data_IF_522484612485
#
_entry.id   IF_522484612485
#
_cell.length_a   1.000
_cell.length_b   1.000
_cell.length_c   1.000
_cell.angle_alpha   90.00
_cell.angle_beta   90.00
_cell.angle_gamma   90.00
#
_symmetry.space_group_name_H-M   'P 1'
#
loop_
_entity.id
_entity.type
_entity.pdbx_description
1 polymer ?
#
# COMPACT_ATOMS: atom_id res chain seq x y z
N UNK A 1 51.74 -8.00 43.56
CA UNK A 1 51.15 -8.01 42.13
C UNK A 1 52.14 -7.97 41.47
N UNK A 2 52.78 -8.13 40.48
CA UNK A 2 53.78 -8.64 39.76
C UNK A 2 53.60 -7.34 38.54
N UNK A 3 54.80 -5.81 38.25
CA UNK A 3 54.42 -5.40 36.81
C UNK A 3 53.93 -5.68 36.00
N UNK A 4 54.24 -6.94 35.27
CA UNK A 4 53.15 -7.60 34.63
C UNK A 4 52.10 -8.10 34.47
N UNK A 5 51.17 -8.44 35.53
CA UNK A 5 50.01 -8.22 36.10
C UNK A 5 49.72 -7.16 36.29
N UNK A 6 49.88 -6.40 36.66
CA UNK A 6 49.20 -4.61 36.72
C UNK A 6 49.10 -4.49 35.44
N UNK A 7 49.70 -4.45 34.18
CA UNK A 7 49.92 -3.95 33.32
C UNK A 7 49.11 -5.30 32.20
N UNK A 8 48.96 -6.57 32.52
CA UNK A 8 47.34 -6.84 31.86
C UNK A 8 46.29 -6.82 32.12
N UNK A 9 46.04 -6.56 33.43
CA UNK A 9 44.62 -5.79 33.99
C UNK A 9 44.36 -4.35 33.94
N UNK A 10 45.19 -3.73 33.48
CA UNK A 10 45.16 -2.00 32.55
C UNK A 10 44.71 -2.26 31.31
N UNK A 11 45.45 -3.12 30.62
CA UNK A 11 45.03 -3.52 29.25
C UNK A 11 43.68 -4.00 29.17
N UNK A 12 43.49 -5.24 29.77
CA UNK A 12 41.71 -5.90 29.96
C UNK A 12 41.12 -4.86 30.02
N UNK A 13 41.23 -3.40 31.04
CA UNK A 13 40.74 -2.57 31.52
C UNK A 13 40.03 -2.04 30.45
N UNK A 14 40.94 -1.22 29.75
CA UNK A 14 40.95 -0.46 28.89
C UNK A 14 39.92 -1.37 27.11
N UNK A 15 40.33 -2.95 27.02
CA UNK A 15 40.03 -3.44 25.79
C UNK A 15 38.18 -3.52 26.30
N UNK A 16 37.89 -4.29 27.57
CA UNK A 16 36.16 -4.00 28.58
C UNK A 16 36.30 -2.72 27.86
N UNK A 17 36.79 -1.70 28.21
CA UNK A 17 36.02 -0.02 27.90
C UNK A 17 35.71 -0.24 26.30
N UNK A 18 36.25 -0.37 25.80
CA UNK A 18 36.10 -0.08 24.11
C UNK A 18 35.33 -0.91 23.63
N UNK A 19 35.49 -2.21 24.29
CA UNK A 19 34.00 -3.13 23.79
C UNK A 19 32.68 -2.61 24.02
N UNK A 20 32.45 -1.66 25.56
CA UNK A 20 31.23 -1.22 26.04
C UNK A 20 30.88 0.19 25.42
N UNK A 21 31.69 0.75 24.85
CA UNK A 21 31.86 1.66 24.19
C UNK A 21 31.10 1.36 22.71
N UNK A 22 31.78 0.78 22.12
CA UNK A 22 31.26 -0.31 20.70
C UNK A 22 29.67 -0.60 20.98
N UNK A 23 29.54 -1.77 21.95
CA UNK A 23 28.08 -1.99 22.19
C UNK A 23 27.17 -0.90 22.26
N UNK A 24 27.38 -0.11 22.86
CA UNK A 24 26.46 1.46 22.97
C UNK A 24 26.35 1.78 21.67
N UNK A 25 27.36 2.19 21.00
CA UNK A 25 27.23 2.65 19.43
C UNK A 25 26.03 1.94 18.71
N UNK A 26 26.49 0.69 18.77
CA UNK A 26 25.70 -0.25 17.58
C UNK A 26 24.40 -0.60 18.18
N UNK A 27 24.14 -0.23 19.85
CA UNK A 27 22.74 -0.05 20.02
C UNK A 27 21.76 1.37 19.44
N UNK A 28 22.64 2.19 19.85
CA UNK A 28 22.26 3.54 19.25
C UNK A 28 22.19 3.66 18.05
N UNK A 29 22.86 2.68 16.88
CA UNK A 29 22.65 3.05 15.24
C UNK A 29 21.20 2.07 15.08
N UNK A 30 21.19 0.51 15.55
CA UNK A 30 20.09 -0.06 15.74
C UNK A 30 18.86 0.58 16.01
N UNK A 31 18.97 1.06 17.07
CA UNK A 31 17.60 1.83 17.39
C UNK A 31 17.16 3.06 16.32
N UNK A 32 18.21 3.98 15.66
CA UNK A 32 18.19 4.78 15.08
C UNK A 32 17.46 3.82 13.24
N UNK A 33 18.32 2.92 13.21
CA UNK A 33 17.39 2.51 12.33
C UNK A 33 16.15 1.90 11.93
N UNK A 34 15.94 1.24 13.33
CA UNK A 34 14.38 0.88 14.06
C UNK A 34 13.58 2.00 13.41
N UNK A 35 14.09 2.98 14.16
CA UNK A 35 12.91 4.05 13.74
C UNK A 35 12.64 4.44 12.13
N UNK A 36 14.20 4.98 11.25
CA UNK A 36 14.38 5.21 10.28
C UNK A 36 13.11 4.13 9.44
N UNK A 37 13.16 2.61 9.66
CA UNK A 37 12.31 1.83 9.20
C UNK A 37 10.98 1.92 9.17
N UNK A 38 10.97 1.94 10.57
CA UNK A 38 9.26 2.33 10.69
C UNK A 38 8.90 3.67 10.00
N UNK A 39 9.34 4.38 9.79
CA UNK A 39 8.94 5.51 9.17
C UNK A 39 9.05 5.87 7.65
N UNK A 40 9.60 4.88 6.96
CA UNK A 40 9.41 4.45 6.01
C UNK A 40 8.25 3.32 5.70
N UNK A 41 7.96 2.65 6.33
CA UNK A 41 7.11 2.02 6.51
C UNK A 41 5.56 2.28 6.48
N UNK A 42 5.60 3.68 7.53
CA UNK A 42 4.43 4.50 7.43
C UNK A 42 3.91 5.26 6.14
N UNK A 43 4.87 5.74 5.37
CA UNK A 43 5.26 6.56 4.18
C UNK A 43 4.72 5.41 3.02
N UNK A 44 5.33 4.26 3.10
CA UNK A 44 5.31 3.07 1.54
C UNK A 44 3.73 2.83 1.83
N UNK A 45 2.96 2.68 3.04
CA UNK A 45 1.26 2.58 3.37
C UNK A 45 0.78 3.51 3.04
N UNK A 46 1.02 4.76 3.23
CA UNK A 46 0.53 5.99 2.81
C UNK A 46 0.19 6.15 1.63
N UNK A 47 1.34 5.88 0.80
CA UNK A 47 1.64 6.25 -0.76
C UNK A 47 1.26 4.92 -0.98
N UNK A 48 0.72 3.87 -1.10
CA UNK A 48 0.17 2.35 -1.14
C UNK A 48 -1.34 3.50 -1.26
N UNK A 49 -1.66 3.52 -0.42
CA UNK A 49 -3.42 3.98 -0.16
C UNK A 49 -3.63 5.25 -1.16
N UNK A 50 -3.10 6.49 -1.52
CA UNK A 50 -3.16 7.72 -2.42
C UNK A 50 -2.99 6.43 -3.74
N UNK A 51 -2.15 5.87 -3.74
CA UNK A 51 -1.87 5.51 -5.67
C UNK A 51 -3.33 4.64 -5.95
N UNK A 52 -3.76 3.78 -4.61
CA UNK A 52 -5.27 2.76 -4.54
C UNK A 52 -6.42 3.27 -4.73
N UNK A 53 -6.48 4.71 -4.33
CA UNK A 53 -7.60 5.99 -4.46
C UNK A 53 -7.16 6.26 -6.01
N UNK A 54 -6.53 6.82 -6.07
CA UNK A 54 -5.95 6.92 -7.80
C UNK A 54 -6.27 6.63 -8.88
N UNK A 55 -5.84 4.99 -8.34
CA UNK A 55 -6.30 4.30 -9.78
C UNK A 55 -8.05 3.90 -9.74
N UNK A 56 -8.73 3.87 -8.45
CA UNK A 56 -9.97 3.87 -8.60
C UNK A 56 -10.43 5.07 -8.98
N UNK A 57 -10.13 6.19 -8.91
CA UNK A 57 -10.97 7.77 -9.48
C UNK A 57 -10.80 7.73 -10.82
N UNK A 58 -9.09 6.98 -11.64
CA UNK A 58 -8.97 6.80 -12.49
C UNK A 58 -9.77 6.09 -13.48
N UNK A 59 -10.14 5.41 -13.02
CA UNK A 59 -10.96 3.72 -13.28
C UNK A 59 -12.72 4.29 -13.71
N UNK A 60 -13.18 4.76 -12.29
CA UNK A 60 -14.11 5.80 -12.42
C UNK A 60 -14.48 7.10 -13.50
N UNK A 61 -13.17 7.46 -14.14
CA UNK A 61 -12.76 8.90 -14.44
C UNK A 61 -13.36 8.14 -16.00
N UNK A 62 -12.35 6.78 -16.00
CA UNK A 62 -12.61 6.03 -17.37
C UNK A 62 -14.03 5.87 -18.01
N UNK A 63 -14.71 5.24 -17.04
CA UNK A 63 -15.88 4.61 -17.23
C UNK A 63 -17.21 5.78 -17.33
N UNK A 64 -17.09 6.80 -16.76
CA UNK A 64 -17.48 8.14 -16.82
C UNK A 64 -17.53 8.35 -18.34
N UNK A 65 -16.17 8.46 -18.38
CA UNK A 65 -16.07 8.98 -20.20
C UNK A 65 -16.79 7.74 -21.17
N UNK A 66 -16.58 6.71 -21.00
CA UNK A 66 -17.47 5.30 -21.59
C UNK A 66 -18.73 5.85 -21.63
N UNK A 67 -19.49 6.25 -20.56
CA UNK A 67 -20.70 6.45 -20.49
C UNK A 67 -20.53 7.63 -21.05
N UNK A 68 -20.10 8.63 -21.89
CA UNK A 68 -20.35 10.37 -21.79
C UNK A 68 -20.24 9.84 -23.39
N UNK A 69 -19.11 9.39 -23.71
CA UNK A 69 -18.71 8.65 -25.39
C UNK A 69 -19.60 8.34 -26.40
N UNK A 70 -20.61 7.07 -25.12
CA UNK A 70 -21.27 6.45 -25.50
C UNK A 70 -22.86 6.64 -25.48
N UNK A 71 -22.27 8.38 -25.92
CA UNK A 71 -24.34 8.60 -25.70
C UNK A 71 -24.72 8.55 -26.76
N UNK A 72 -24.23 7.96 -28.21
CA UNK A 72 -24.59 7.53 -29.33
C UNK A 72 -25.03 5.87 -29.64
N UNK A 73 -24.38 5.23 -28.56
CA UNK A 73 -24.65 3.98 -28.37
C UNK A 73 -26.06 3.87 -27.27
N UNK A 74 -26.33 4.74 -26.42
CA UNK A 74 -27.12 4.71 -25.42
C UNK A 74 -28.46 4.58 -25.50
N UNK A 75 -28.55 5.25 -27.13
CA UNK A 75 -29.56 5.84 -27.94
C UNK A 75 -30.59 4.21 -28.31
N UNK A 76 -29.35 3.86 -29.28
CA UNK A 76 -29.29 2.74 -29.83
C UNK A 76 -29.58 1.04 -28.37
N UNK A 77 -28.81 1.12 -27.61
CA UNK A 77 -28.77 0.11 -26.54
C UNK A 77 -30.40 0.53 -25.55
N UNK A 78 -30.84 1.63 -25.84
CA UNK A 78 -32.34 2.22 -25.17
C UNK A 78 -33.32 1.43 -25.74
N UNK A 79 -32.86 2.00 -27.03
CA UNK A 79 -34.42 1.94 -28.15
C UNK A 79 -34.21 -0.54 -28.31
N UNK A 80 -33.08 -1.24 -28.20
CA UNK A 80 -33.01 -2.77 -28.43
C UNK A 80 -33.58 -3.09 -26.69
N UNK A 81 -33.27 -2.19 -25.49
CA UNK A 81 -33.71 -2.96 -24.31
C UNK A 81 -35.28 -2.59 -24.76
N UNK A 82 -35.68 -1.75 -24.83
CA UNK A 82 -37.38 -1.81 -25.26
C UNK A 82 -38.19 -1.95 -26.12
N UNK A 83 -37.37 -2.61 -27.47
CA UNK A 83 -38.04 -3.58 -27.93
C UNK A 83 -38.42 -5.46 -27.04
N UNK A 84 -37.32 -5.49 -26.52
CA UNK A 84 -37.10 -6.81 -25.79
C UNK A 84 -38.15 -7.00 -24.48
N UNK A 85 -38.04 -5.99 -24.13
CA UNK A 85 -39.46 -5.71 -23.29
C UNK A 85 -40.50 -5.70 -23.58
N UNK A 86 -41.09 -5.14 -24.95
CA UNK A 86 -42.11 -5.17 -25.89
C UNK A 86 -42.77 -6.95 -25.99
N UNK A 87 -41.54 -7.26 -26.26
CA UNK A 87 -41.49 -8.95 -26.43
C UNK A 87 -41.87 -9.84 -25.49
N UNK A 88 -41.30 -9.09 -24.46
CA UNK A 88 -41.43 -10.20 -23.23
C UNK A 88 -43.27 -9.99 -22.67
N UNK A 89 -43.05 -8.33 -22.90
CA UNK A 89 -44.75 -8.06 -22.16
C UNK A 89 -45.57 -8.86 -23.46
N UNK A 90 -45.22 -8.86 -24.50
CA UNK A 90 -46.23 -9.97 -25.51
C UNK A 90 -46.18 -11.34 -25.46
N UNK A 91 -45.41 -11.74 -24.99
CA UNK A 91 -45.01 -13.16 -24.31
C UNK A 91 -46.12 -13.19 -22.99
N UNK A 92 -46.06 -12.79 -22.22
CA UNK A 92 -46.53 -12.69 -20.72
C UNK A 92 -48.05 -12.69 -21.08
N UNK A 93 -48.49 -11.77 -22.13
CA UNK A 93 -49.90 -11.45 -22.89
C UNK A 93 -50.28 -12.74 -22.87
N UNK A 94 -49.56 -13.51 -23.63
CA UNK A 94 -49.89 -15.03 -24.53
C UNK A 94 -50.18 -15.90 -23.58
N UNK A 95 -49.47 -15.75 -22.49
CA UNK A 95 -49.13 -16.95 -21.01
C UNK A 95 -50.57 -16.88 -20.39
N UNK A 96 -50.96 -15.39 -20.19
CA UNK A 96 -52.17 -14.95 -19.57
C UNK A 96 -54.26 -15.03 -20.60
N UNK A 97 -54.02 -15.64 -21.80
CA UNK A 97 -54.71 -16.40 -22.38
C UNK A 97 -54.54 -17.69 -21.93
#
# INVERSE_FOLDING_TARGET
MTEEQQTLLTNLETRVRQLMLLCKSLREEKDALERASADKDIILKSTQQALSEMEARYNNLKLAGLVSFGKKDVKEAQQTLSSIVREIDKCIELINE
#
